data_IF_754850112150
#
_entry.id   IF_754850112150
#
_cell.length_a   1.000
_cell.length_b   1.000
_cell.length_c   1.000
_cell.angle_alpha   90.00
_cell.angle_beta   90.00
_cell.angle_gamma   90.00
#
_symmetry.space_group_name_H-M   'P 1'
#
loop_
_entity.id
_entity.type
_entity.pdbx_description
1 polymer ?
#
# COMPACT_ATOMS: atom_id res chain seq x y z
N UNK A 1 14.54 3.38 -4.01
CA UNK A 1 13.91 4.15 -5.25
C UNK A 1 12.22 4.59 -4.61
N UNK A 2 12.05 5.74 -4.33
CA UNK A 2 10.62 6.23 -3.80
C UNK A 2 9.81 6.94 -4.86
N UNK A 3 8.91 6.10 -5.13
CA UNK A 3 8.05 6.61 -6.13
C UNK A 3 7.12 7.91 -6.16
N UNK A 4 7.93 8.76 -6.20
CA UNK A 4 7.91 10.16 -5.89
C UNK A 4 6.71 10.53 -6.96
N UNK A 5 5.29 10.14 -7.14
CA UNK A 5 4.16 10.51 -7.56
C UNK A 5 2.51 9.70 -7.02
N UNK A 6 2.95 8.77 -6.09
CA UNK A 6 1.68 8.34 -5.62
C UNK A 6 0.57 9.13 -4.80
N UNK A 7 0.10 9.89 -6.42
CA UNK A 7 -0.88 11.42 -5.97
C UNK A 7 -2.27 10.46 -5.33
N UNK A 8 -2.67 9.59 -4.79
CA UNK A 8 -3.89 8.98 -3.64
C UNK A 8 -3.27 7.27 -3.60
N UNK A 9 -2.95 7.14 -2.26
CA UNK A 9 -2.80 6.00 -1.18
C UNK A 9 -4.03 5.66 -1.13
N UNK A 10 -5.01 4.52 -1.27
CA UNK A 10 -6.05 4.34 -0.16
C UNK A 10 -5.67 3.32 0.58
N UNK A 11 -5.74 2.95 1.83
CA UNK A 11 -6.13 2.03 2.60
C UNK A 11 -7.31 1.53 2.78
N UNK A 12 -7.39 0.46 2.52
CA UNK A 12 -8.85 -0.44 2.86
C UNK A 12 -8.72 -1.16 3.47
N UNK A 13 -9.35 -1.09 4.96
CA UNK A 13 -9.02 -2.12 5.76
C UNK A 13 -10.23 -3.08 5.67
N UNK A 14 -10.57 -3.60 4.99
CA UNK A 14 -11.86 -4.34 4.92
C UNK A 14 -11.09 -5.85 3.81
N UNK A 15 -10.06 -6.35 4.06
CA UNK A 15 -9.66 -7.80 3.78
C UNK A 15 -8.84 -7.27 2.41
N UNK A 16 -9.64 -8.25 1.34
CA UNK A 16 -8.75 -8.60 0.26
C UNK A 16 -8.63 -8.03 -0.51
N UNK A 17 -9.20 -6.72 -0.85
CA UNK A 17 -9.26 -5.50 -1.80
C UNK A 17 -9.92 -5.85 -2.86
N UNK A 18 -10.55 -6.82 -3.27
CA UNK A 18 -11.16 -7.24 -4.49
C UNK A 18 -12.51 -6.37 -4.78
N UNK A 19 -13.06 -6.18 -4.00
CA UNK A 19 -14.61 -5.44 -4.18
C UNK A 19 -14.13 -3.66 -4.61
N UNK A 20 -12.72 -3.14 -4.12
CA UNK A 20 -12.43 -2.02 -4.47
C UNK A 20 -11.98 -1.81 -5.66
N UNK A 21 -11.23 -2.87 -6.08
CA UNK A 21 -10.62 -3.11 -7.49
C UNK A 21 -11.59 -3.14 -8.24
N UNK A 22 -12.70 -4.19 -8.11
CA UNK A 22 -13.68 -4.53 -8.67
C UNK A 22 -14.52 -2.86 -9.16
N UNK A 23 -14.59 -1.83 -8.52
CA UNK A 23 -15.77 -0.59 -8.20
C UNK A 23 -14.48 0.09 -8.89
N UNK A 24 -13.20 0.30 -8.74
CA UNK A 24 -12.48 0.57 -9.47
C UNK A 24 -12.30 0.99 -10.87
N UNK A 25 -12.07 -0.62 -11.49
CA UNK A 25 -12.51 -1.14 -12.77
C UNK A 25 -13.72 -0.64 -13.47
N UNK A 26 -15.05 -0.93 -12.50
CA UNK A 26 -15.92 -0.28 -13.05
C UNK A 26 -16.12 0.90 -13.64
N UNK A 27 -15.38 2.13 -13.08
CA UNK A 27 -15.10 3.55 -12.91
C UNK A 27 -14.14 3.76 -13.88
N UNK A 28 -13.38 2.62 -14.68
CA UNK A 28 -12.19 3.28 -15.15
C UNK A 28 -10.84 3.43 -14.60
N UNK A 29 -10.69 2.94 -13.45
CA UNK A 29 -9.61 3.28 -12.75
C UNK A 29 -8.76 2.14 -13.12
N UNK A 30 -7.54 1.90 -13.12
CA UNK A 30 -6.41 0.58 -13.02
C UNK A 30 -5.37 0.75 -11.89
N UNK A 31 -5.73 -0.32 -11.87
CA UNK A 31 -4.43 -0.55 -10.71
C UNK A 31 -2.88 -0.06 -10.93
N UNK A 32 -2.39 0.59 -10.78
CA UNK A 32 -0.73 0.20 -10.85
C UNK A 32 0.48 0.22 -9.96
N UNK A 33 -0.02 0.25 -8.37
CA UNK A 33 0.77 -0.65 -7.92
C UNK A 33 0.30 -1.05 -6.76
N UNK A 34 0.59 -2.10 -6.32
CA UNK A 34 -0.13 -3.02 -4.84
C UNK A 34 0.98 -3.31 -3.83
N UNK A 35 1.26 -2.87 -2.49
CA UNK A 35 1.98 -3.19 -1.73
C UNK A 35 1.25 -4.25 -0.75
N UNK A 36 1.52 -5.43 -0.71
CA UNK A 36 0.97 -6.47 0.57
C UNK A 36 1.49 -5.92 1.53
N UNK A 37 0.89 -5.93 2.94
CA UNK A 37 1.36 -4.88 4.37
C UNK A 37 1.29 -6.04 5.27
N UNK A 38 2.03 -6.75 5.97
CA UNK A 38 2.08 -7.57 7.37
C UNK A 38 2.59 -6.49 8.36
N UNK A 39 2.12 -7.12 9.49
CA UNK A 39 2.24 -6.61 11.02
C UNK A 39 3.64 -6.79 10.89
N UNK A 40 3.83 -7.97 10.74
CA UNK A 40 5.44 -8.34 11.21
C UNK A 40 5.89 -9.81 10.09
N UNK A 41 6.82 -10.13 10.00
CA UNK A 41 7.70 -10.87 9.14
C UNK A 41 6.93 -12.42 9.32
N UNK A 42 6.29 -12.57 10.36
CA UNK A 42 5.44 -13.74 10.90
C UNK A 42 4.14 -14.45 10.23
N UNK A 43 3.45 -13.20 10.19
CA UNK A 43 1.97 -13.02 10.07
C UNK A 43 1.77 -12.90 8.50
N UNK A 44 0.41 -13.88 7.65
CA UNK A 44 0.71 -13.07 6.43
C UNK A 44 -0.07 -11.60 5.98
N UNK A 45 0.37 -11.21 5.02
CA UNK A 45 -0.11 -9.94 4.81
C UNK A 45 -1.92 -9.31 4.84
N UNK A 46 -2.01 -8.61 5.96
CA UNK A 46 -3.48 -8.25 6.62
C UNK A 46 -3.94 -7.08 5.78
N UNK A 47 -3.29 -6.91 5.23
CA UNK A 47 -3.49 -4.83 4.88
C UNK A 47 -2.64 -4.65 3.59
N UNK A 48 -3.27 -4.28 2.57
CA UNK A 48 -3.00 -3.64 1.70
C UNK A 48 -2.86 -2.10 1.01
N UNK A 49 -2.20 -1.37 -0.04
CA UNK A 49 -1.83 -0.38 -0.27
C UNK A 49 -1.87 -0.51 -2.10
N UNK A 50 -3.04 0.19 -2.19
CA UNK A 50 -3.54 0.26 -3.83
C UNK A 50 -3.25 1.79 -4.31
N UNK A 51 -2.42 1.77 -4.96
CA UNK A 51 -2.07 2.90 -6.21
C UNK A 51 -2.94 2.89 -7.46
N UNK A 52 -3.98 3.68 -7.90
CA UNK A 52 -5.02 3.58 -8.83
C UNK A 52 -4.68 4.91 -9.85
N UNK A 53 -4.87 4.42 -11.27
CA UNK A 53 -4.85 5.35 -12.64
C UNK A 53 -5.59 5.56 -13.39
N UNK A 54 -5.77 6.49 -14.17
CA UNK A 54 -7.15 6.16 -14.54
C UNK A 54 -6.66 6.22 -16.16
N UNK A 55 -5.05 5.53 -16.38
CA UNK A 55 -4.62 5.08 -17.42
C UNK A 55 -4.29 3.76 -17.09
N UNK A 56 -4.75 2.88 -18.25
CA UNK A 56 -3.69 1.45 -18.02
C UNK A 56 -2.15 1.73 -18.42
N UNK A 57 -1.72 0.67 -17.47
CA UNK A 57 -0.07 0.82 -17.62
C UNK A 57 0.35 -0.38 -16.66
N UNK A 58 1.84 -0.53 -16.45
CA UNK A 58 2.44 -1.82 -16.24
C UNK A 58 1.63 -1.73 -14.40
N UNK A 59 1.83 -2.98 -13.84
CA UNK A 59 1.15 -2.93 -12.34
C UNK A 59 2.96 -3.46 -11.33
N UNK A 60 2.72 -2.93 -10.36
CA UNK A 60 4.35 -3.22 -10.16
C UNK A 60 3.43 -3.73 -8.52
N UNK A 61 3.62 -5.05 -7.92
CA UNK A 61 3.07 -5.67 -7.04
C UNK A 61 4.99 -5.64 -6.27
N UNK A 62 4.52 -5.29 -5.06
CA UNK A 62 5.44 -5.50 -4.01
C UNK A 62 5.06 -6.29 -2.66
N UNK A 63 5.70 -6.36 -1.50
CA UNK A 63 5.45 -6.60 -0.05
C UNK A 63 6.10 -5.26 0.89
N UNK A 64 5.66 -5.06 2.10
CA UNK A 64 6.21 -4.45 3.18
C UNK A 64 5.97 -5.51 4.71
N UNK A 65 6.99 -4.91 5.31
CA UNK A 65 6.47 -5.26 7.18
C UNK A 65 6.04 -4.09 7.47
N UNK A 66 5.48 -4.09 8.76
CA UNK A 66 5.87 -2.84 9.54
C UNK A 66 6.53 -2.75 10.63
N UNK A 67 7.00 -3.88 11.05
CA UNK A 67 7.79 -4.23 12.29
C UNK A 67 8.38 -5.13 11.90
N UNK A 68 10.03 -4.86 12.27
CA UNK A 68 10.81 -5.92 12.04
C UNK A 68 10.77 -6.78 13.77
N UNK A 69 11.81 -8.17 13.53
CA UNK A 69 11.74 -8.82 15.00
C UNK A 69 12.50 -8.50 16.36
N UNK A 70 12.96 -7.48 16.02
CA UNK A 70 13.10 -6.98 17.10
C UNK A 70 12.28 -5.81 17.76
N UNK A 71 10.84 -5.97 17.19
CA UNK A 71 9.64 -4.65 17.26
C UNK A 71 10.01 -3.41 16.76
N UNK A 72 11.25 -2.93 16.32
CA UNK A 72 11.44 -1.56 15.41
C UNK A 72 10.40 -1.63 14.28
N UNK A 73 10.09 -0.58 14.16
CA UNK A 73 9.39 -0.12 12.84
C UNK A 73 10.36 -0.23 11.39
N UNK A 74 9.90 -0.88 10.02
CA UNK A 74 11.03 -0.73 9.34
C UNK A 74 10.84 0.63 8.75
N UNK A 75 12.06 0.56 7.89
CA UNK A 75 12.28 1.77 7.15
C UNK A 75 11.61 1.99 5.82
N UNK A 76 10.87 0.89 5.53
CA UNK A 76 9.95 1.50 4.29
C UNK A 76 8.28 1.99 5.32
N UNK A 77 8.01 1.32 6.46
CA UNK A 77 6.74 1.69 7.43
C UNK A 77 7.19 3.10 7.49
N UNK A 78 8.77 3.34 8.27
CA UNK A 78 8.78 4.88 8.62
C UNK A 78 8.60 5.86 7.65
N UNK A 79 9.50 5.42 6.48
CA UNK A 79 9.37 6.27 4.89
C UNK A 79 7.43 6.52 4.99
N UNK A 80 7.02 5.65 4.51
CA UNK A 80 5.85 5.86 4.02
C UNK A 80 5.25 6.85 5.17
N UNK A 81 4.92 6.78 6.07
CA UNK A 81 4.11 7.25 7.61
C UNK A 81 4.67 8.62 7.62
N UNK A 82 5.97 8.83 7.29
CA UNK A 82 6.28 10.34 7.70
C UNK A 82 6.18 11.45 7.97
N UNK A 83 5.43 11.57 6.82
CA UNK A 83 4.31 12.86 6.25
C UNK A 83 3.07 12.85 6.45
N UNK A 84 2.39 11.53 7.07
CA UNK A 84 1.62 12.09 8.19
C UNK A 84 1.71 12.17 9.61
N UNK A 85 2.65 11.88 10.19
CA UNK A 85 2.54 12.40 11.38
C UNK A 85 2.62 13.50 11.53
N UNK A 86 1.16 14.12 12.63
CA UNK A 86 0.30 15.62 12.54
C UNK A 86 1.53 16.29 13.55
N UNK A 87 2.79 15.90 14.64
CA UNK A 87 3.24 16.67 15.32
C UNK A 87 5.10 16.59 14.83
N UNK A 88 5.46 16.61 14.51
CA UNK A 88 6.88 17.28 14.27
C UNK A 88 7.21 18.69 15.27
#
# INVERSE_FOLDING_TARGET
MLVANVTRALDIGSGSGLIALMLARQRGWHLSFRTDVSDNETRPPNRMLLALSPQAGEQLLDCMTIRWPDQQYSEAHCSLTRNFYLFR
#
